data_IF_742197527682
#
_entry.id   IF_742197527682
#
_cell.length_a   1.000
_cell.length_b   1.000
_cell.length_c   1.000
_cell.angle_alpha   90.00
_cell.angle_beta   90.00
_cell.angle_gamma   90.00
#
_symmetry.space_group_name_H-M   'P 1'
#
loop_
_entity.id
_entity.type
_entity.pdbx_description
1 polymer ?
#
# COMPACT_ATOMS: atom_id res chain seq x y z
N UNK A 1 -17.55 23.10 1.21
CA UNK A 1 -17.56 22.09 1.83
C UNK A 1 -17.92 20.64 2.62
N UNK A 2 -18.54 19.60 2.38
CA UNK A 2 -19.05 18.65 3.76
C UNK A 2 -17.95 18.07 4.02
N UNK A 3 -17.76 17.58 5.22
CA UNK A 3 -16.73 16.67 5.81
C UNK A 3 -17.63 15.74 6.68
N UNK A 4 -17.96 14.45 6.14
CA UNK A 4 -18.08 13.21 7.20
C UNK A 4 -17.09 12.58 7.19
N UNK A 5 -17.60 11.63 8.47
CA UNK A 5 -16.61 11.04 9.13
C UNK A 5 -17.06 9.40 9.40
N UNK A 6 -17.00 8.60 8.67
CA UNK A 6 -17.10 7.28 8.27
C UNK A 6 -16.03 5.93 8.80
N UNK A 7 -16.34 4.76 9.05
CA UNK A 7 -15.06 3.88 9.34
C UNK A 7 -15.16 2.91 8.09
N UNK A 8 -13.86 3.12 7.52
CA UNK A 8 -13.71 2.08 6.40
C UNK A 8 -13.39 0.99 6.87
N UNK A 9 -13.18 -0.02 5.79
CA UNK A 9 -12.68 -1.62 5.95
C UNK A 9 -11.62 -1.58 7.19
N UNK A 10 -12.15 -2.74 7.81
CA UNK A 10 -11.01 -3.01 8.97
C UNK A 10 -10.83 -2.11 10.17
N UNK A 11 -11.99 -1.24 10.42
CA UNK A 11 -12.41 -0.50 11.40
C UNK A 11 -10.85 1.02 11.09
N UNK A 12 -10.49 1.46 9.98
CA UNK A 12 -9.78 2.44 9.55
C UNK A 12 -10.80 3.48 9.51
N UNK A 13 -10.99 4.74 10.42
CA UNK A 13 -11.40 5.79 10.55
C UNK A 13 -10.66 6.88 9.20
N UNK A 14 -12.50 6.90 8.22
CA UNK A 14 -11.71 7.77 7.18
C UNK A 14 -12.61 9.28 6.62
N UNK A 15 -12.13 10.03 6.84
CA UNK A 15 -12.88 11.56 6.44
C UNK A 15 -13.28 11.34 5.32
N UNK A 16 -14.54 12.00 4.55
CA UNK A 16 -14.70 12.06 3.44
C UNK A 16 -14.99 13.75 3.24
N UNK A 17 -13.92 14.51 2.11
CA UNK A 17 -14.18 15.58 1.52
C UNK A 17 -14.80 15.80 0.38
N UNK A 18 -15.71 16.46 0.53
CA UNK A 18 -16.79 16.21 -1.00
C UNK A 18 -16.32 18.05 -1.53
N UNK A 19 -15.76 17.86 -2.91
CA UNK A 19 -15.81 19.28 -3.26
C UNK A 19 -16.52 19.05 -5.10
N UNK A 20 -15.85 20.55 -5.27
CA UNK A 20 -16.65 20.61 -6.55
C UNK A 20 -15.71 19.62 -8.01
N UNK A 21 -14.82 18.94 -7.60
CA UNK A 21 -13.96 18.30 -8.09
C UNK A 21 -14.19 16.90 -8.24
N UNK A 22 -15.05 16.55 -7.40
CA UNK A 22 -14.89 15.48 -6.47
C UNK A 22 -15.29 15.15 -5.07
N UNK A 23 -14.69 13.62 -4.92
CA UNK A 23 -15.19 13.09 -3.65
C UNK A 23 -13.54 12.85 -3.25
N UNK A 24 -12.77 13.17 -1.90
CA UNK A 24 -11.82 12.61 -1.07
C UNK A 24 -11.89 12.27 -0.28
N UNK A 25 -10.89 10.91 -0.07
CA UNK A 25 -10.72 10.09 1.48
C UNK A 25 -10.05 10.34 2.08
N UNK A 26 -10.00 11.24 3.20
CA UNK A 26 -9.07 11.34 3.70
C UNK A 26 -8.32 10.48 5.14
N UNK A 27 -7.23 9.87 5.13
CA UNK A 27 -6.95 8.56 5.86
C UNK A 27 -5.37 9.01 6.29
N UNK A 28 -5.52 9.18 7.89
CA UNK A 28 -4.38 8.92 8.76
C UNK A 28 -3.42 7.81 8.11
N UNK A 29 -2.31 8.33 7.65
CA UNK A 29 -0.92 7.13 8.07
C UNK A 29 -0.28 7.45 8.99
N UNK A 30 -0.27 6.55 10.35
CA UNK A 30 1.15 6.60 10.95
C UNK A 30 2.52 6.34 10.75
N UNK A 31 2.81 5.73 9.55
CA UNK A 31 3.96 5.52 8.99
C UNK A 31 4.98 6.65 8.77
N UNK A 32 3.48 7.63 8.04
CA UNK A 32 4.50 8.99 7.59
C UNK A 32 4.89 10.14 9.03
N UNK A 33 6.20 9.48 9.26
CA UNK A 33 7.04 10.13 10.75
C UNK A 33 8.38 10.13 10.16
N UNK A 34 9.12 10.92 11.00
CA UNK A 34 10.70 11.35 11.03
C UNK A 34 10.47 12.46 10.03
N UNK A 35 11.48 11.90 8.84
CA UNK A 35 11.23 12.74 7.49
C UNK A 35 9.90 12.86 6.83
N UNK A 36 9.21 12.21 7.02
CA UNK A 36 7.78 11.99 6.14
C UNK A 36 6.71 12.61 7.09
N UNK A 37 7.03 13.16 8.21
CA UNK A 37 5.66 14.01 9.10
C UNK A 37 4.92 15.42 8.77
N UNK A 38 5.73 15.87 7.68
CA UNK A 38 5.43 16.72 7.24
C UNK A 38 4.66 16.25 5.69
N UNK A 39 4.54 15.04 4.74
CA UNK A 39 3.76 14.66 3.77
C UNK A 39 2.08 14.51 3.81
N UNK A 40 1.32 14.72 3.04
CA UNK A 40 0.59 15.01 2.26
C UNK A 40 0.34 14.19 1.19
N UNK A 41 -0.17 13.20 1.18
CA UNK A 41 -0.17 12.36 -0.49
C UNK A 41 -2.08 12.41 -0.93
N UNK A 42 -1.60 12.33 -2.40
CA UNK A 42 -2.98 12.17 -2.80
C UNK A 42 -2.87 11.43 -3.67
N UNK A 43 -3.18 10.41 -3.75
CA UNK A 43 -3.22 9.18 -4.70
C UNK A 43 -4.56 9.00 -5.35
N UNK A 44 -4.42 8.27 -6.78
CA UNK A 44 -5.63 8.30 -7.26
C UNK A 44 -5.22 6.63 -7.76
N UNK A 45 -6.25 5.82 -6.50
CA UNK A 45 -6.31 4.35 -6.40
C UNK A 45 -6.63 3.75 -7.63
N UNK A 46 -7.06 4.22 -8.43
CA UNK A 46 -7.80 3.35 -10.07
C UNK A 46 -6.29 3.21 -10.91
N UNK A 47 -5.12 3.89 -10.44
CA UNK A 47 -3.94 4.17 -11.16
C UNK A 47 -2.85 3.47 -10.52
N UNK A 48 -3.21 2.54 -9.51
CA UNK A 48 -2.03 1.74 -8.38
C UNK A 48 -2.82 0.43 -7.97
N UNK A 49 -1.91 -0.37 -8.83
CA UNK A 49 -2.31 -1.54 -8.53
C UNK A 49 -1.42 -2.67 -8.47
N UNK A 50 -1.62 -3.58 -7.30
CA UNK A 50 -0.29 -4.36 -6.97
C UNK A 50 -0.11 -5.74 -8.19
N UNK A 51 1.40 -5.59 -8.41
CA UNK A 51 1.68 -6.90 -9.64
C UNK A 51 2.46 -8.33 -9.11
N UNK A 52 1.53 -9.02 -8.69
CA UNK A 52 2.15 -10.45 -8.75
C UNK A 52 3.08 -10.96 -9.50
N UNK A 53 4.08 -11.60 -9.12
CA UNK A 53 4.87 -12.01 -10.34
C UNK A 53 4.31 -13.45 -11.25
N UNK A 54 3.26 -13.38 -11.93
CA UNK A 54 3.05 -14.35 -12.41
C UNK A 54 2.93 -14.66 -13.79
N UNK A 55 2.98 -16.09 -14.48
CA UNK A 55 3.10 -15.97 -16.06
C UNK A 55 4.18 -16.99 -16.38
N UNK A 56 3.94 -17.84 -17.33
CA UNK A 56 4.09 -19.08 -17.91
C UNK A 56 4.67 -20.02 -17.21
N UNK A 57 3.32 -20.07 -16.07
CA UNK A 57 3.30 -21.66 -15.35
C UNK A 57 3.66 -20.93 -14.40
N UNK A 58 4.32 -20.10 -13.66
CA UNK A 58 5.48 -19.52 -12.66
C UNK A 58 3.75 -18.30 -11.93
N UNK A 59 4.09 -18.69 -10.03
CA UNK A 59 3.36 -18.20 -9.74
C UNK A 59 3.85 -17.69 -8.45
N UNK A 60 4.73 -15.98 -8.52
CA UNK A 60 5.30 -15.91 -6.83
C UNK A 60 4.87 -15.04 -6.14
N UNK A 61 3.60 -14.69 -6.52
CA UNK A 61 3.05 -14.00 -5.58
C UNK A 61 2.74 -15.03 -4.43
N UNK A 62 2.47 -14.68 -2.82
CA UNK A 62 2.28 -14.57 -1.58
C UNK A 62 2.54 -16.43 -2.04
N UNK A 63 3.61 -17.43 -1.18
CA UNK A 63 3.05 -18.86 -1.14
C UNK A 63 4.47 -18.96 -0.15
N UNK A 64 4.46 -20.53 0.73
CA UNK A 64 4.88 -20.92 1.12
C UNK A 64 5.95 -22.07 0.65
N UNK A 65 7.34 -22.06 0.93
CA UNK A 65 8.46 -22.75 0.61
C UNK A 65 8.41 -23.76 1.79
N UNK A 66 8.11 -24.94 1.51
CA UNK A 66 8.45 -25.73 2.26
C UNK A 66 9.91 -26.81 2.55
N UNK A 67 10.90 -26.79 3.33
CA UNK A 67 11.95 -27.93 3.73
C UNK A 67 12.95 -27.17 2.81
N UNK A 68 13.21 -25.58 3.27
CA UNK A 68 14.60 -24.97 3.24
C UNK A 68 16.09 -24.96 3.27
N UNK A 69 15.61 -26.05 4.98
CA UNK A 69 16.78 -26.19 5.66
C UNK A 69 17.93 -27.02 5.12
N UNK A 70 19.23 -26.82 5.61
CA UNK A 70 20.24 -27.39 4.98
C UNK A 70 20.47 -29.03 5.22
N UNK A 71 20.52 -30.00 4.39
CA UNK A 71 20.80 -31.34 4.40
C UNK A 71 21.46 -31.96 5.61
N UNK A 72 22.28 -31.10 6.48
CA UNK A 72 22.80 -31.34 7.55
C UNK A 72 22.20 -30.79 8.80
N UNK A 73 21.07 -30.27 9.02
CA UNK A 73 20.54 -29.81 9.76
C UNK A 73 19.38 -30.00 10.47
N UNK A 74 18.99 -30.66 11.39
CA UNK A 74 17.55 -31.49 11.69
C UNK A 74 17.12 -30.69 12.57
N UNK A 75 16.15 -29.98 11.60
CA UNK A 75 15.04 -29.29 11.71
C UNK A 75 14.34 -29.27 10.68
N UNK A 76 13.13 -28.53 10.70
CA UNK A 76 12.14 -28.55 9.45
C UNK A 76 12.58 -26.50 9.52
N UNK A 77 12.49 -25.99 7.93
CA UNK A 77 12.18 -24.55 8.13
C UNK A 77 11.16 -24.64 6.99
N UNK A 78 10.38 -23.81 6.76
CA UNK A 78 9.37 -23.46 5.60
C UNK A 78 9.48 -21.91 5.89
N UNK A 79 9.51 -21.36 4.67
CA UNK A 79 9.59 -19.93 4.37
C UNK A 79 8.53 -19.36 4.02
N UNK A 80 8.11 -17.85 4.10
CA UNK A 80 6.90 -17.41 3.00
C UNK A 80 7.86 -15.96 2.15
N UNK A 81 7.17 -16.44 0.63
CA UNK A 81 7.93 -15.83 -0.12
C UNK A 81 6.97 -15.02 -0.64
N UNK A 82 7.03 -13.88 -1.29
CA UNK A 82 6.15 -13.03 -1.82
C UNK A 82 7.61 -12.19 -3.28
N UNK A 83 7.17 -12.30 -4.38
CA UNK A 83 7.99 -11.46 -5.21
C UNK A 83 6.76 -10.84 -6.10
N UNK A 84 6.53 -9.20 -6.03
CA UNK A 84 5.70 -8.78 -6.18
C UNK A 84 6.15 -7.21 -6.47
N UNK A 85 5.57 -6.35 -7.33
CA UNK A 85 5.86 -4.55 -7.72
C UNK A 85 4.70 -4.14 -7.12
N UNK A 86 4.77 -2.54 -7.93
CA UNK A 86 3.86 -1.30 -7.62
C UNK A 86 3.89 -1.07 -9.13
N UNK A 87 2.21 -1.15 -9.82
CA UNK A 87 2.26 -0.84 -10.65
C UNK A 87 1.45 0.95 -10.48
N UNK A 88 2.48 2.15 -11.58
CA UNK A 88 1.44 2.92 -11.48
C UNK A 88 1.70 3.55 -12.54
N UNK A 89 -0.01 3.92 -13.26
CA UNK A 89 -0.59 4.45 -14.39
C UNK A 89 -0.60 5.80 -14.08
N UNK A 90 -0.31 6.58 -15.23
CA UNK A 90 -0.45 8.31 -14.98
C UNK A 90 -0.10 8.67 -13.63
N UNK A 91 1.63 8.62 -13.57
CA UNK A 91 2.12 8.91 -12.15
C UNK A 91 1.93 10.32 -12.02
N UNK A 92 1.29 11.89 -12.88
CA UNK A 92 0.87 13.05 -12.90
C UNK A 92 -0.04 13.03 -12.06
N UNK A 93 -1.35 12.18 -12.28
CA UNK A 93 -2.71 11.90 -11.65
C UNK A 93 -2.42 11.92 -10.17
N UNK A 94 -1.18 11.93 -9.19
CA UNK A 94 -0.64 11.50 -8.07
C UNK A 94 -0.03 12.77 -7.52
N UNK A 95 -0.20 13.73 -6.41
CA UNK A 95 0.75 14.56 -5.85
C UNK A 95 1.32 13.96 -4.61
N UNK A 96 2.37 14.49 -4.12
CA UNK A 96 3.00 14.91 -2.87
C UNK A 96 3.17 16.10 -2.29
N UNK A 97 2.56 16.67 -1.17
CA UNK A 97 2.94 17.74 -0.41
C UNK A 97 3.35 17.68 0.53
N UNK A 98 4.68 18.82 0.70
CA UNK A 98 5.10 18.83 2.28
C UNK A 98 5.04 19.78 2.71
N UNK A 99 4.15 19.62 4.12
CA UNK A 99 3.99 20.74 4.54
C UNK A 99 5.24 21.36 5.54
N UNK A 100 5.64 22.50 5.24
CA UNK A 100 6.69 22.83 6.21
C UNK A 100 6.34 23.25 7.45
N UNK A 101 7.47 23.19 8.36
CA UNK A 101 6.69 23.40 9.34
C UNK A 101 6.33 22.68 10.87
N UNK A 102 6.65 21.13 10.46
CA UNK A 102 5.53 20.62 10.80
C UNK A 102 6.51 19.40 11.48
#
# INVERSE_FOLDING_TARGET
YNFEQSEGSFGHKVMVIETIHGTMNLIKEPLFRGFASGFLQLVDMEKVAYRPLVGNGVNRDTHVVSNVQSADEDLRKDMILTEAGLEVVLPESHYLINIEGV
#
